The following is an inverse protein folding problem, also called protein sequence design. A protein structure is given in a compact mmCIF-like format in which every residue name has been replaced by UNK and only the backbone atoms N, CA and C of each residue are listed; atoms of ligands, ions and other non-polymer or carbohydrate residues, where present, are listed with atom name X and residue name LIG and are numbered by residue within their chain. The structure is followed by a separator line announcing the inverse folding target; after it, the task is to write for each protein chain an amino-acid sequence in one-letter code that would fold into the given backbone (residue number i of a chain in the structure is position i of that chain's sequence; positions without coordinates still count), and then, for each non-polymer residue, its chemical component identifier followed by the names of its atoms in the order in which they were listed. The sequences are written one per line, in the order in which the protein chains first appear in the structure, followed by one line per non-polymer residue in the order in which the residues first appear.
data_IF_434545004908
#
_entry.id   IF_434545004908
#
_cell.length_a   1.000
_cell.length_b   1.000
_cell.length_c   1.000
_cell.angle_alpha   90.00
_cell.angle_beta   90.00
_cell.angle_gamma   90.00
#
_symmetry.space_group_name_H-M   'P 1'
#
loop_
_entity.id
_entity.type
_entity.pdbx_description
1 polymer ?
#
# COMPACT_ATOMS: atom_id res chain seq x y z
N UNK A 1 -60.90 -15.34 62.60
CA UNK A 1 -61.32 -14.93 60.97
C UNK A 1 -60.68 -13.50 60.22
N UNK A 2 -59.83 -14.21 58.97
CA UNK A 2 -58.40 -14.23 58.16
C UNK A 2 -58.02 -12.87 58.14
N UNK A 3 -56.60 -12.82 58.25
CA UNK A 3 -55.87 -11.76 57.43
C UNK A 3 -54.61 -12.25 57.07
N UNK A 4 -54.36 -13.35 55.77
CA UNK A 4 -53.09 -13.77 55.59
C UNK A 4 -51.90 -12.61 54.89
N UNK A 5 -50.97 -13.08 55.46
CA UNK A 5 -49.27 -12.46 55.11
C UNK A 5 -49.16 -12.89 53.36
N UNK A 6 -49.17 -12.56 52.18
CA UNK A 6 -48.85 -12.31 51.17
C UNK A 6 -47.44 -11.67 50.92
N UNK A 7 -46.38 -12.12 51.07
CA UNK A 7 -45.32 -11.77 50.56
C UNK A 7 -44.89 -11.73 48.81
N UNK A 8 -45.37 -11.37 48.07
CA UNK A 8 -44.78 -11.58 46.71
C UNK A 8 -43.42 -10.87 46.27
N UNK A 9 -42.90 -12.18 45.98
CA UNK A 9 -41.11 -11.96 45.34
C UNK A 9 -41.47 -11.32 43.88
N UNK A 10 -40.67 -10.32 43.96
CA UNK A 10 -40.42 -9.17 42.54
C UNK A 10 -39.11 -10.31 42.20
N UNK A 11 -39.72 -11.11 41.08
CA UNK A 11 -38.82 -11.54 40.17
C UNK A 11 -37.99 -10.42 39.51
N UNK A 12 -36.91 -10.25 39.72
CA UNK A 12 -35.98 -9.48 38.38
C UNK A 12 -35.71 -9.84 37.56
N UNK A 13 -36.46 -9.89 36.29
CA UNK A 13 -35.82 -10.07 34.96
C UNK A 13 -34.92 -9.32 34.62
N UNK A 14 -33.54 -10.49 34.69
CA UNK A 14 -32.46 -9.93 34.34
C UNK A 14 -33.16 -9.51 32.34
N UNK A 15 -32.98 -8.71 32.28
CA UNK A 15 -32.86 -8.40 30.51
C UNK A 15 -31.88 -8.06 30.34
N UNK A 16 -30.58 -8.85 29.68
CA UNK A 16 -29.53 -9.17 29.21
C UNK A 16 -29.57 -8.23 28.37
N UNK A 17 -29.38 -7.44 28.29
CA UNK A 17 -28.72 -5.89 27.41
C UNK A 17 -27.46 -6.56 26.75
N UNK A 18 -27.61 -7.47 25.38
CA UNK A 18 -26.80 -8.16 24.41
C UNK A 18 -26.28 -6.56 23.70
N UNK A 19 -25.50 -5.79 24.46
CA UNK A 19 -24.50 -5.04 23.07
C UNK A 19 -23.89 -5.88 21.97
N UNK A 20 -25.07 -5.58 20.93
CA UNK A 20 -24.43 -6.06 19.77
C UNK A 20 -23.41 -4.96 19.63
N UNK A 21 -22.63 -4.69 20.02
CA UNK A 21 -21.34 -3.98 19.65
C UNK A 21 -21.19 -4.42 18.11
N UNK A 22 -21.39 -3.10 17.27
CA UNK A 22 -21.11 -3.33 15.90
C UNK A 22 -19.70 -3.74 16.20
N UNK A 23 -18.65 -4.41 16.06
CA UNK A 23 -17.47 -4.04 15.55
C UNK A 23 -17.35 -3.59 13.84
N UNK A 24 -17.39 -2.38 13.76
CA UNK A 24 -17.28 -1.53 12.57
C UNK A 24 -15.98 -2.20 11.78
N UNK A 25 -16.24 -3.13 11.15
CA UNK A 25 -15.24 -4.21 10.51
C UNK A 25 -15.16 -2.70 9.42
N UNK A 26 -13.42 -2.79 8.97
CA UNK A 26 -12.99 -2.21 7.67
C UNK A 26 -13.79 -2.53 7.01
N UNK A 27 -14.33 -1.87 5.72
CA UNK A 27 -15.36 -2.11 4.45
C UNK A 27 -13.75 -2.57 4.26
N UNK A 28 -13.71 -3.85 3.78
CA UNK A 28 -12.15 -4.25 2.85
C UNK A 28 -12.86 -4.33 1.31
N UNK A 29 -12.05 -4.81 0.69
CA UNK A 29 -11.85 -4.84 -0.74
C UNK A 29 -10.98 -5.84 -1.42
N UNK A 30 -11.60 -6.33 -2.60
CA UNK A 30 -9.73 -7.40 -2.76
C UNK A 30 -9.20 -6.60 -3.66
N UNK A 31 -7.87 -6.50 -3.80
CA UNK A 31 -6.84 -6.63 -4.44
C UNK A 31 -5.60 -8.07 -4.73
N UNK A 32 -5.63 -7.72 -6.34
CA UNK A 32 -4.71 -8.64 -6.20
C UNK A 32 -3.27 -8.29 -6.92
N UNK A 33 -1.97 -8.99 -6.37
CA UNK A 33 -0.82 -8.58 -7.14
C UNK A 33 -1.14 -9.49 -8.52
N UNK A 34 -0.10 -8.81 -9.55
CA UNK A 34 -0.22 -8.92 -10.77
C UNK A 34 1.28 -9.30 -11.34
N UNK A 35 1.92 -7.99 -11.01
CA UNK A 35 3.44 -8.06 -11.12
C UNK A 35 4.13 -7.47 -10.14
N UNK A 36 5.40 -7.66 -9.71
CA UNK A 36 6.31 -6.93 -8.91
C UNK A 36 7.62 -7.41 -9.54
N UNK A 37 8.55 -6.19 -9.37
CA UNK A 37 10.18 -5.75 -9.54
C UNK A 37 10.70 -4.86 -9.13
N UNK A 38 11.62 -4.89 -9.02
CA UNK A 38 12.61 -3.13 -8.29
C UNK A 38 12.95 -2.83 -9.60
N UNK A 39 12.23 -1.41 -10.25
CA UNK A 39 13.01 -0.52 -10.64
C UNK A 39 13.96 0.85 -10.60
N UNK A 40 14.07 1.35 -11.38
CA UNK A 40 14.74 2.73 -10.91
C UNK A 40 13.72 3.77 -11.86
N UNK A 41 13.33 4.80 -10.82
CA UNK A 41 12.05 5.54 -11.40
C UNK A 41 12.51 7.06 -10.78
N UNK A 42 12.17 8.02 -11.85
CA UNK A 42 12.56 9.41 -11.80
C UNK A 42 11.52 9.85 -10.20
N UNK A 43 12.24 10.77 -9.77
CA UNK A 43 11.40 11.97 -8.61
C UNK A 43 10.49 12.71 -9.61
N UNK A 44 10.25 12.43 -10.65
CA UNK A 44 9.64 13.10 -11.94
C UNK A 44 8.15 12.61 -11.98
N UNK A 45 8.38 11.22 -11.99
CA UNK A 45 7.43 10.28 -12.00
C UNK A 45 6.93 9.89 -10.93
N UNK A 46 7.25 9.76 -9.67
CA UNK A 46 6.94 9.27 -8.42
C UNK A 46 6.44 10.76 -8.14
N UNK A 47 6.85 12.42 -8.00
CA UNK A 47 6.18 13.21 -7.39
C UNK A 47 5.87 14.12 -8.52
N UNK A 48 5.03 14.36 -9.43
CA UNK A 48 5.33 15.24 -10.47
C UNK A 48 5.01 16.75 -10.36
N UNK A 49 3.91 16.59 -8.71
CA UNK A 49 3.20 18.40 -8.82
C UNK A 49 4.30 18.90 -7.94
N UNK A 50 5.57 18.15 -7.23
CA UNK A 50 6.40 18.52 -6.19
C UNK A 50 7.17 19.55 -6.68
N UNK A 51 8.00 19.23 -7.63
CA UNK A 51 8.87 20.10 -8.25
C UNK A 51 8.99 21.22 -9.25
N UNK A 52 9.28 21.78 -9.05
CA UNK A 52 10.58 23.36 -9.55
C UNK A 52 11.80 22.47 -9.57
N UNK A 53 12.06 20.89 -9.46
CA UNK A 53 13.36 21.04 -9.09
C UNK A 53 13.87 20.31 -10.86
N UNK A 54 15.15 21.15 -11.08
CA UNK A 54 15.62 21.26 -12.33
C UNK A 54 16.68 19.95 -12.40
N UNK A 55 16.70 19.03 -11.47
CA UNK A 55 17.20 18.41 -11.95
C UNK A 55 16.84 16.76 -11.04
N UNK A 56 16.52 16.11 -12.38
CA UNK A 56 15.64 14.72 -12.31
C UNK A 56 17.05 13.67 -11.43
N UNK A 57 16.22 13.13 -10.37
CA UNK A 57 16.88 12.40 -9.55
C UNK A 57 16.21 10.57 -9.82
N UNK A 58 17.02 9.91 -9.68
CA UNK A 58 16.33 8.39 -9.87
C UNK A 58 16.75 7.49 -8.29
N UNK A 59 15.11 7.04 -8.56
CA UNK A 59 14.95 5.94 -6.85
C UNK A 59 14.61 5.26 -7.02
N UNK A 60 15.72 4.25 -6.88
CA UNK A 60 15.48 2.26 -6.72
C UNK A 60 14.20 2.17 -5.91
N UNK A 61 12.98 1.79 -6.34
CA UNK A 61 11.66 1.19 -6.13
C UNK A 61 11.18 -0.10 -6.21
N UNK A 62 10.72 -0.66 -5.02
CA UNK A 62 9.89 -1.76 -5.31
C UNK A 62 8.70 -1.32 -6.19
N UNK A 63 8.06 -1.37 -7.56
CA UNK A 63 6.91 -1.42 -8.03
C UNK A 63 6.07 -2.64 -7.83
N UNK A 64 4.85 -2.31 -7.75
CA UNK A 64 4.20 -3.59 -7.16
C UNK A 64 2.46 -3.04 -7.95
N UNK A 65 1.82 -3.78 -9.04
CA UNK A 65 1.60 -4.36 -10.33
C UNK A 65 0.03 -4.82 -9.54
N UNK A 66 -0.85 -4.41 -9.09
CA UNK A 66 -2.00 -4.34 -8.36
C UNK A 66 -3.80 -4.49 -9.15
N UNK A 67 -4.56 -5.44 -9.32
CA UNK A 67 -5.55 -5.55 -10.05
C UNK A 67 -6.47 -5.46 -8.77
N UNK A 68 -7.84 -5.00 -9.15
CA UNK A 68 -9.22 -4.92 -8.30
C UNK A 68 -10.20 -4.67 -9.55
N UNK A 69 -10.99 -5.41 -8.79
CA UNK A 69 -12.55 -5.19 -9.80
C UNK A 69 -13.06 -3.83 -9.53
N UNK A 70 -12.75 -3.09 -8.11
CA UNK A 70 -13.19 -1.59 -7.98
C UNK A 70 -12.40 -0.33 -8.13
N UNK A 71 -13.20 0.80 -8.84
CA UNK A 71 -12.32 1.56 -9.01
C UNK A 71 -11.88 2.46 -7.79
N UNK A 72 -11.05 2.49 -7.54
CA UNK A 72 -10.11 2.81 -6.56
C UNK A 72 -10.37 4.73 -5.98
N UNK A 73 -10.08 5.14 -7.11
CA UNK A 73 -10.55 6.79 -6.87
C UNK A 73 -12.06 7.45 -6.83
N UNK A 74 -13.17 6.73 -7.47
CA UNK A 74 -13.85 6.66 -7.48
C UNK A 74 -14.60 6.22 -5.96
N UNK A 75 -14.12 5.05 -5.38
CA UNK A 75 -14.62 4.27 -4.40
C UNK A 75 -14.70 5.04 -2.80
N UNK A 76 -13.43 5.86 -2.88
CA UNK A 76 -12.78 6.76 -2.01
C UNK A 76 -13.20 8.32 -2.24
N UNK A 77 -13.60 8.65 -3.45
CA UNK A 77 -14.11 9.90 -3.63
C UNK A 77 -15.62 10.27 -3.39
N UNK A 78 -16.35 9.06 -3.43
CA UNK A 78 -17.48 9.33 -3.15
C UNK A 78 -17.96 9.13 -1.41
N UNK A 79 -16.82 8.76 -0.79
CA UNK A 79 -17.13 8.87 0.59
C UNK A 79 -15.98 10.14 0.79
N UNK A 80 -15.49 10.71 0.42
CA UNK A 80 -15.03 11.80 0.95
C UNK A 80 -13.42 11.87 1.32
N UNK A 81 -12.79 10.69 1.28
CA UNK A 81 -11.48 10.25 1.60
C UNK A 81 -10.16 10.49 1.01
N UNK A 82 -9.11 10.73 1.66
CA UNK A 82 -7.94 10.52 0.65
C UNK A 82 -7.13 9.21 0.64
N UNK A 83 -6.36 9.26 -0.32
CA UNK A 83 -6.26 7.97 -0.58
C UNK A 83 -4.85 7.59 -0.01
N UNK A 84 -3.85 6.62 0.66
CA UNK A 84 -2.61 6.31 0.83
C UNK A 84 -2.44 4.83 0.77
N UNK A 85 -1.06 4.79 0.32
CA UNK A 85 -0.52 3.71 0.36
C UNK A 85 0.75 3.47 1.58
N UNK A 86 0.37 1.95 2.25
CA UNK A 86 0.95 2.10 3.62
C UNK A 86 1.58 0.82 2.78
N UNK A 87 2.93 0.64 3.52
CA UNK A 87 3.38 -0.97 3.35
C UNK A 87 4.12 -0.81 4.27
N UNK A 88 3.99 -2.40 5.25
CA UNK A 88 4.67 -2.97 6.48
C UNK A 88 5.54 -4.07 6.20
N UNK A 89 6.48 -4.35 7.20
CA UNK A 89 7.14 -5.87 7.16
C UNK A 89 6.91 -6.34 8.72
N UNK A 90 6.87 -7.63 8.02
CA UNK A 90 6.65 -8.45 9.34
C UNK A 90 7.56 -9.85 9.37
N UNK A 91 7.98 -10.36 10.49
CA UNK A 91 8.71 -11.53 10.83
C UNK A 91 10.25 -10.60 10.79
N UNK A 92 10.52 -9.31 11.37
CA UNK A 92 11.77 -8.92 11.61
C UNK A 92 11.97 -9.19 12.81
N UNK A 93 13.37 -10.38 12.93
CA UNK A 93 13.86 -10.17 14.15
C UNK A 93 13.49 -9.23 15.79
N UNK A 94 13.54 -8.09 15.51
CA UNK A 94 13.52 -7.19 16.42
C UNK A 94 11.84 -6.97 17.05
N UNK A 95 11.06 -7.84 16.33
CA UNK A 95 9.72 -7.83 17.00
C UNK A 95 9.22 -6.59 16.47
N UNK A 96 9.68 -5.63 16.37
CA UNK A 96 8.99 -4.28 15.82
C UNK A 96 7.70 -4.29 14.50
N UNK A 97 7.05 -2.93 14.91
CA UNK A 97 6.43 -3.08 13.53
C UNK A 97 6.83 -1.87 12.49
N UNK A 98 7.52 -2.14 11.70
CA UNK A 98 7.66 -1.14 10.40
C UNK A 98 6.63 -0.36 9.75
N UNK A 99 6.64 0.59 9.17
CA UNK A 99 5.68 1.27 8.67
C UNK A 99 5.86 2.03 7.91
N UNK A 100 5.81 2.17 6.49
CA UNK A 100 6.40 3.21 5.21
C UNK A 100 5.37 3.94 4.76
N UNK A 101 5.44 4.86 4.12
CA UNK A 101 4.40 5.28 2.81
C UNK A 101 4.76 4.80 1.07
N UNK A 102 3.54 4.61 1.05
CA UNK A 102 4.06 4.22 -0.87
C UNK A 102 3.79 5.24 -1.35
N UNK A 103 4.30 5.46 -2.49
CA UNK A 103 3.64 6.56 -3.74
C UNK A 103 2.84 5.37 -4.79
N UNK A 104 1.45 6.47 -5.06
CA UNK A 104 0.67 5.91 -5.77
C UNK A 104 -0.55 5.61 -4.52
N UNK A 105 -1.97 5.02 -5.52
CA UNK A 105 -1.88 4.13 -6.83
C UNK A 105 -2.03 4.90 -8.07
N UNK A 106 -0.74 4.61 -8.82
CA UNK A 106 -1.46 5.19 -10.25
C UNK A 106 -1.87 4.40 -11.04
N UNK A 107 -3.16 4.54 -12.02
CA UNK A 107 -3.87 4.60 -12.66
C UNK A 107 -3.59 5.14 -14.42
N UNK A 108 -2.91 4.49 -15.33
CA UNK A 108 -2.67 4.52 -16.46
C UNK A 108 -1.55 6.22 -16.41
N UNK A 109 -0.55 5.67 -15.63
CA UNK A 109 0.31 6.78 -15.18
C UNK A 109 0.25 7.96 -14.36
N UNK A 110 -1.47 7.53 -14.23
CA UNK A 110 -1.11 9.31 -13.09
C UNK A 110 -1.56 8.75 -11.87
N UNK A 111 -0.95 9.29 -11.12
CA UNK A 111 -1.15 9.29 -9.19
C UNK A 111 -2.40 9.38 -8.69
N UNK A 112 -3.49 8.59 -8.95
CA UNK A 112 -4.90 8.82 -7.86
C UNK A 112 -4.92 9.39 -6.66
N UNK A 113 -3.64 9.36 -6.01
CA UNK A 113 -3.70 9.61 -4.51
C UNK A 113 -4.05 11.32 -4.52
N UNK A 114 -3.60 11.81 -5.58
CA UNK A 114 -3.68 13.41 -5.80
C UNK A 114 -4.89 13.70 -6.42
N UNK A 115 -5.95 13.91 -5.81
CA UNK A 115 -7.21 14.46 -6.37
C UNK A 115 -7.10 15.58 -7.24
N UNK A 116 -6.53 16.02 -7.01
CA UNK A 116 -5.69 17.52 -8.23
C UNK A 116 -5.88 17.43 -9.73
N UNK A 117 -4.86 16.37 -9.72
CA UNK A 117 -4.44 15.88 -11.31
C UNK A 117 -5.76 15.15 -11.66
N UNK A 118 -6.11 14.50 -11.16
CA UNK A 118 -7.81 13.47 -11.66
C UNK A 118 -8.55 14.44 -11.67
N UNK A 119 -9.18 15.46 -11.38
CA UNK A 119 -9.97 16.71 -11.75
C UNK A 119 -9.03 17.54 -13.22
N UNK A 120 -7.78 17.75 -13.32
CA UNK A 120 -7.40 18.04 -14.35
C UNK A 120 -6.77 17.21 -16.13
N UNK A 121 -7.13 15.90 -15.74
CA UNK A 121 -7.13 15.10 -16.59
C UNK A 121 -8.23 14.55 -16.99
N UNK A 122 -9.46 14.28 -16.31
CA UNK A 122 -10.80 14.20 -16.86
C UNK A 122 -10.90 12.76 -16.29
N UNK A 123 -10.46 11.85 -15.35
CA UNK A 123 -10.24 10.50 -15.02
C UNK A 123 -11.45 9.95 -14.81
N UNK A 124 -11.89 11.08 -13.96
CA UNK A 124 -13.94 10.74 -13.80
C UNK A 124 -14.65 10.12 -15.22
N UNK A 125 -14.24 8.80 -14.92
CA UNK A 125 -15.36 7.83 -16.18
C UNK A 125 -13.90 7.02 -16.81
N UNK A 126 -12.59 7.02 -16.76
CA UNK A 126 -12.05 6.12 -17.43
C UNK A 126 -12.13 4.78 -16.90
N UNK A 127 -12.83 3.90 -17.93
CA UNK A 127 -12.86 3.01 -18.06
C UNK A 127 -11.55 1.96 -18.12
N UNK A 128 -11.24 0.71 -17.63
CA UNK A 128 -9.84 0.26 -17.94
C UNK A 128 -10.02 0.07 -19.15
N UNK A 129 -8.81 -0.06 -19.99
CA UNK A 129 -8.73 -0.18 -21.29
C UNK A 129 -8.59 -2.05 -21.74
N UNK A 130 -8.89 -2.58 -20.71
CA UNK A 130 -8.35 -4.43 -20.37
C UNK A 130 -9.64 -4.99 -20.92
N UNK A 131 -10.69 -4.00 -21.09
CA UNK A 131 -12.01 -4.88 -21.20
C UNK A 131 -12.92 -5.74 -20.50
N UNK A 132 -12.08 -6.63 -19.41
CA UNK A 132 -12.37 -7.29 -18.56
C UNK A 132 -13.22 -6.98 -16.96
N UNK A 133 -13.40 -5.66 -17.34
CA UNK A 133 -14.20 -4.65 -16.11
C UNK A 133 -12.93 -4.72 -14.71
N UNK A 134 -12.18 -5.06 -14.67
CA UNK A 134 -10.87 -4.90 -13.65
C UNK A 134 -10.07 -3.93 -14.08
N UNK A 135 -9.62 -2.94 -12.85
CA UNK A 135 -8.56 -2.07 -12.94
C UNK A 135 -7.23 -2.01 -12.54
N UNK A 136 -6.66 -1.65 -13.38
CA UNK A 136 -4.94 -1.80 -13.02
C UNK A 136 -4.90 -0.77 -12.16
N UNK A 137 -3.39 -0.42 -11.43
CA UNK A 137 -2.77 0.41 -10.48
C UNK A 137 -1.18 -0.02 -10.67
N UNK A 138 -0.17 0.75 -10.33
CA UNK A 138 1.20 1.02 -9.95
C UNK A 138 0.29 1.71 -8.33
N UNK A 139 2.09 0.68 -7.95
CA UNK A 139 2.23 0.92 -6.49
C UNK A 139 3.72 1.25 -6.58
N UNK A 140 4.64 2.77 -6.03
CA UNK A 140 5.57 2.37 -5.51
C UNK A 140 6.25 2.58 -4.56
N UNK A 141 7.10 1.51 -3.87
CA UNK A 141 7.36 1.09 -2.67
C UNK A 141 8.58 1.44 -2.00
N UNK A 142 9.17 2.03 -0.88
CA UNK A 142 10.79 2.42 -0.86
C UNK A 142 11.02 1.00 -0.27
N UNK A 143 12.41 0.83 0.04
CA UNK A 143 13.19 -0.01 0.96
C UNK A 143 13.47 0.23 2.42
N UNK A 144 13.61 1.40 2.44
CA UNK A 144 13.48 2.46 3.96
C UNK A 144 12.44 2.10 5.19
N UNK A 145 11.74 1.35 5.37
CA UNK A 145 10.70 1.36 6.47
C UNK A 145 10.88 2.28 7.60
N UNK A 146 9.88 2.85 8.05
CA UNK A 146 10.17 3.49 9.22
C UNK A 146 9.76 2.93 10.48
N UNK A 147 10.13 2.43 12.28
CA UNK A 147 9.71 2.25 13.16
C UNK A 147 8.38 2.68 13.52
N UNK A 148 6.76 2.31 13.34
CA UNK A 148 5.62 3.06 13.40
C UNK A 148 5.12 3.98 14.90
N UNK A 149 5.90 3.59 15.45
CA UNK A 149 5.89 4.45 17.07
C UNK A 149 6.77 4.40 17.72
N UNK A 150 7.78 5.51 17.02
CA UNK A 150 9.12 5.82 17.22
C UNK A 150 8.48 7.12 18.34
N UNK A 151 8.59 6.70 19.05
CA UNK A 151 8.40 7.94 20.90
C UNK A 151 9.33 8.22 20.68
N UNK A 152 11.00 8.08 20.28
CA UNK A 152 12.04 9.03 20.52
C UNK A 152 12.09 9.67 19.43
N UNK A 153 11.19 9.90 18.25
CA UNK A 153 10.91 10.90 17.04
C UNK A 153 10.70 12.57 17.66
N UNK A 154 10.11 11.89 18.88
CA UNK A 154 9.60 13.40 19.38
C UNK A 154 10.66 14.15 20.45
N UNK A 155 11.84 13.08 20.23
CA UNK A 155 12.87 13.70 21.36
C UNK A 155 14.25 13.21 20.43
N UNK A 156 14.39 13.89 19.18
CA UNK A 156 15.95 13.93 18.75
C UNK A 156 16.89 12.68 18.67
N UNK A 157 16.32 11.94 18.68
CA UNK A 157 17.31 10.72 18.28
C UNK A 157 16.99 10.09 16.84
N UNK A 158 18.05 9.39 16.23
CA UNK A 158 18.09 9.66 14.63
C UNK A 158 16.47 8.09 14.46
N UNK A 159 15.75 8.53 13.69
CA UNK A 159 14.45 7.68 13.31
C UNK A 159 15.86 6.00 12.68
N UNK A 160 14.84 5.02 13.53
CA UNK A 160 15.23 3.31 13.07
C UNK A 160 14.81 2.69 11.65
N UNK A 161 15.71 2.79 11.02
CA UNK A 161 14.91 2.60 9.95
C UNK A 161 15.25 0.66 9.50
N UNK A 162 14.46 0.61 8.56
CA UNK A 162 14.85 -0.86 8.38
C UNK A 162 14.71 -0.93 6.86
N UNK A 163 16.38 -1.10 6.69
CA UNK A 163 16.78 -1.61 5.11
C UNK A 163 15.97 -3.15 4.19
N UNK A 164 15.32 -3.00 4.02
CA UNK A 164 14.91 -4.42 2.75
C UNK A 164 15.81 -5.17 2.46
N UNK A 165 17.14 -4.28 2.22
CA UNK A 165 18.18 -4.70 1.15
C UNK A 165 19.18 -5.85 2.17
N UNK A 166 19.16 -5.35 3.69
CA UNK A 166 20.43 -5.49 4.19
C UNK A 166 19.81 -6.07 5.28
N UNK A 167 18.32 -6.42 6.19
CA UNK A 167 17.78 -6.90 7.20
C UNK A 167 16.74 -8.12 6.46
N UNK A 168 16.68 -9.18 7.26
CA UNK A 168 15.70 -10.55 7.58
C UNK A 168 14.61 -10.16 8.07
N UNK A 169 13.48 -10.69 7.39
CA UNK A 169 12.31 -10.65 7.56
C UNK A 169 11.54 -11.49 6.84
N UNK A 170 10.36 -11.73 6.95
CA UNK A 170 9.26 -12.51 6.30
C UNK A 170 8.97 -12.40 5.02
N UNK A 171 8.04 -11.24 5.35
CA UNK A 171 7.32 -10.68 4.30
C UNK A 171 7.12 -9.10 4.42
N UNK A 172 6.89 -8.04 3.02
CA UNK A 172 6.58 -6.51 2.98
C UNK A 172 4.87 -7.14 2.98
N UNK A 173 4.37 -6.45 3.22
CA UNK A 173 2.81 -6.21 2.60
C UNK A 173 2.47 -4.75 2.66
N UNK A 174 1.60 -4.62 1.22
CA UNK A 174 1.02 -3.18 1.11
C UNK A 174 -0.22 -3.57 0.84
N UNK A 175 -0.73 -2.29 1.19
CA UNK A 175 -2.23 -1.77 1.17
C UNK A 175 -2.61 -0.42 0.89
N UNK A 176 -3.88 -0.32 -0.02
CA UNK A 176 -4.23 0.64 -0.10
C UNK A 176 -5.10 1.16 1.05
N UNK A 177 -5.49 2.51 1.66
CA UNK A 177 -6.22 3.09 3.09
C UNK A 177 -6.92 4.23 2.52
N UNK A 178 -8.64 4.19 2.57
CA UNK A 178 -8.63 5.83 2.46
C UNK A 178 -8.01 6.41 4.10
N UNK A 179 -8.50 7.55 4.11
CA UNK A 179 -7.73 8.84 5.44
C UNK A 179 -8.61 9.55 5.53
N UNK A 180 -8.91 9.74 6.97
CA UNK A 180 -9.93 10.97 7.17
C UNK A 180 -10.13 11.25 8.66
N UNK A 181 -10.63 11.83 9.46
CA UNK A 181 -10.43 12.16 10.73
C UNK A 181 -11.54 10.87 11.73
N UNK A 182 -12.13 10.09 11.20
CA UNK A 182 -13.02 8.97 11.47
C UNK A 182 -12.16 7.90 11.91
N UNK A 183 -12.45 6.94 13.03
CA UNK A 183 -11.74 5.91 13.33
C UNK A 183 -11.60 4.73 12.46
N UNK A 184 -12.47 4.69 11.45
CA UNK A 184 -12.24 3.36 10.90
C UNK A 184 -12.46 3.58 9.50
N UNK A 185 -11.23 3.36 8.29
CA UNK A 185 -10.87 3.47 7.11
C UNK A 185 -11.05 2.11 6.00
N UNK A 186 -12.22 2.62 4.77
CA UNK A 186 -12.44 1.73 4.58
C UNK A 186 -10.22 1.00 3.63
N UNK A 187 -9.87 -0.20 3.58
CA UNK A 187 -9.01 -0.48 2.74
C UNK A 187 -8.62 -1.96 1.91
N UNK A 188 -7.96 -1.44 1.01
CA UNK A 188 -7.83 -3.19 0.34
C UNK A 188 -7.42 -4.32 1.18
N UNK A 189 -7.58 -5.16 0.59
CA UNK A 189 -6.53 -6.16 1.20
C UNK A 189 -5.11 -6.30 0.82
N UNK A 190 -4.45 -6.62 1.74
CA UNK A 190 -2.73 -6.40 2.11
C UNK A 190 -2.81 -7.28 0.80
N UNK A 191 -1.37 -6.72 -0.10
CA UNK A 191 -0.57 -8.06 -1.21
C UNK A 191 0.65 -7.93 -0.56
N UNK A 192 1.36 -9.39 -0.30
CA UNK A 192 2.50 -9.56 0.43
C UNK A 192 3.59 -10.22 -0.65
N UNK A 193 5.06 -9.61 -0.62
CA UNK A 193 6.41 -10.25 -1.11
C UNK A 193 7.49 -10.38 0.11
N UNK A 194 7.32 -11.73 -0.55
CA UNK A 194 8.12 -12.33 1.08
C UNK A 194 9.65 -12.64 0.60
N UNK A 195 10.49 -12.38 1.52
CA UNK A 195 11.55 -12.43 1.72
C UNK A 195 12.30 -12.90 0.25
N UNK A 196 11.80 -14.05 0.07
CA UNK A 196 12.70 -14.94 -0.71
C UNK A 196 12.28 -14.61 -2.63
N UNK A 197 10.85 -14.02 -2.57
CA UNK A 197 10.52 -13.40 -3.89
C UNK A 197 11.35 -11.96 -3.91
N UNK A 198 11.30 -11.29 -3.01
CA UNK A 198 11.93 -10.11 -2.86
C UNK A 198 13.66 -9.93 -3.21
N UNK A 199 14.37 -11.12 -2.26
CA UNK A 199 15.86 -11.30 -3.08
C UNK A 199 15.55 -12.12 -4.65
N UNK A 200 14.94 -12.77 -5.10
CA UNK A 200 15.34 -13.12 -6.19
C UNK A 200 14.75 -11.57 -7.01
N UNK A 201 13.83 -10.94 -6.68
CA UNK A 201 14.04 -9.50 -7.60
C UNK A 201 15.18 -8.61 -7.60
N UNK A 202 16.04 -8.75 -6.13
CA UNK A 202 17.12 -7.83 -5.56
C UNK A 202 18.57 -8.36 -6.71
N UNK A 203 18.60 -9.89 -6.71
CA UNK A 203 19.25 -10.25 -7.75
C UNK A 203 19.27 -10.03 -9.31
N UNK A 204 17.98 -10.05 -9.68
CA UNK A 204 17.91 -9.80 -10.81
C UNK A 204 18.32 -8.31 -11.23
N UNK A 205 17.36 -7.69 -10.20
CA UNK A 205 17.95 -5.90 -10.59
C UNK A 205 19.11 -5.76 -10.78
N UNK A 206 20.27 -6.08 -9.41
CA UNK A 206 21.60 -5.96 -9.58
C UNK A 206 22.17 -6.71 -10.79
N UNK A 207 21.83 -7.51 -10.94
CA UNK A 207 22.08 -8.43 -12.36
C UNK A 207 22.33 -7.50 -14.26
N UNK A 208 20.85 -6.93 -13.94
CA UNK A 208 21.19 -6.05 -15.21
C UNK A 208 21.60 -4.99 -14.95
N UNK A 209 21.88 -4.10 -13.73
CA UNK A 209 22.92 -2.59 -13.50
C UNK A 209 24.27 -2.93 -13.95
N UNK A 210 24.60 -4.60 -13.37
CA UNK A 210 26.51 -4.53 -13.96
C UNK A 210 26.39 -4.37 -15.19
N UNK A 211 25.27 -5.61 -16.10
CA UNK A 211 25.36 -5.72 -17.31
C UNK A 211 25.08 -5.13 -18.27
N UNK A 212 25.36 -3.33 -18.72
CA UNK A 212 24.78 -2.94 -19.12
C UNK A 212 25.88 -2.86 -20.89
N UNK A 213 26.44 -3.44 -20.38
CA UNK A 213 27.45 -3.60 -22.36
C UNK A 213 27.45 -4.81 -22.65
N UNK A 214 26.23 -5.79 -22.10
CA UNK A 214 26.79 -7.38 -22.75
C UNK A 214 25.60 -7.72 -24.12
N UNK A 215 24.86 -6.81 -23.40
CA UNK A 215 23.23 -6.07 -24.87
C UNK A 215 23.91 -6.15 -26.30
N UNK A 216 24.71 -5.22 -26.56
CA UNK A 216 26.02 -4.50 -27.24
C UNK A 216 26.77 -5.49 -28.41
N UNK A 217 27.01 -6.39 -28.09
CA UNK A 217 27.54 -7.44 -28.20
C UNK A 217 27.75 -8.42 -29.14
N UNK A 218 26.11 -8.67 -29.24
CA UNK A 218 25.47 -9.87 -30.09
C UNK A 218 25.29 -9.80 -31.65
N UNK A 219 25.17 -8.12 -31.77
CA UNK A 219 24.96 -7.77 -33.19
C UNK A 219 26.13 -7.50 -34.01
N UNK A 220 26.83 -7.60 -33.83
CA UNK A 220 28.18 -7.48 -34.79
C UNK A 220 29.08 -8.53 -35.22
N UNK A 221 28.62 -10.07 -35.74
CA UNK A 221 29.22 -10.26 -36.22
C UNK A 221 28.31 -11.25 -37.73
N UNK A 222 28.43 -10.57 -38.78
CA UNK A 222 28.03 -11.46 -40.30
C UNK A 222 29.03 -11.26 -40.77
N UNK A 223 29.87 -12.04 -41.43
CA UNK A 223 30.93 -11.52 -42.44
C UNK A 223 30.12 -11.98 -43.40
N UNK A 224 30.70 -10.72 -44.55
CA UNK A 224 30.09 -11.07 -45.87
C UNK A 224 30.86 -11.28 -46.64
N UNK A 225 30.91 -12.35 -47.27
CA UNK A 225 30.83 -12.82 -48.20
C UNK A 225 30.76 -12.15 -49.74
#
# INVERSE_FOLDING_TARGET
MNNQVFIRALALSLVSVSTLGCAVHPVEYPITLEETAIISVSNLELWPEQHPAKTEHLYDVIKIDIVTPINIYRFYEERGLDIQVRCTVEGDPTMKKYIEFGVGPFFQGVDISNSLEIKKLGINGAKDSSGDGSYRYTIYAFFDLRVENDLQYAREKSAQYFDLRKEEFNRMGCYVLGVSMWPVFPRSTTVYITQETFSEMLRIYESERVSPNKRLQFDAATPRD
#
